data_IF_034257310376
#
_entry.id   IF_034257310376
#
_cell.length_a   1.000
_cell.length_b   1.000
_cell.length_c   1.000
_cell.angle_alpha   90.00
_cell.angle_beta   90.00
_cell.angle_gamma   90.00
#
_symmetry.space_group_name_H-M   'P 1'
#
loop_
_entity.id
_entity.type
_entity.pdbx_description
1 polymer ?
#
# COMPACT_ATOMS: atom_id res chain seq x y z
N UNK A 1 20.39 -35.39 40.71
CA UNK A 1 20.32 -34.06 40.75
C UNK A 1 20.96 -33.67 39.32
N UNK A 2 20.28 -33.43 38.40
CA UNK A 2 20.56 -33.25 37.04
C UNK A 2 19.89 -32.07 37.10
N UNK A 3 20.62 -30.88 36.75
CA UNK A 3 19.85 -29.16 36.70
C UNK A 3 19.47 -29.17 35.42
N UNK A 4 17.55 -29.06 35.41
CA UNK A 4 16.91 -28.74 34.15
C UNK A 4 17.98 -27.30 33.30
N UNK A 5 18.12 -27.39 32.23
CA UNK A 5 18.42 -25.56 31.54
C UNK A 5 17.33 -24.83 31.55
N UNK A 6 17.73 -23.91 32.04
CA UNK A 6 16.73 -23.19 32.63
C UNK A 6 16.53 -22.03 30.88
N UNK A 7 15.60 -20.95 30.69
CA UNK A 7 15.45 -20.30 29.80
C UNK A 7 15.55 -20.45 28.70
N UNK A 8 14.17 -20.33 28.08
CA UNK A 8 14.13 -19.98 26.74
C UNK A 8 13.64 -18.31 26.80
N UNK A 9 14.52 -17.67 26.14
CA UNK A 9 14.33 -16.76 25.73
C UNK A 9 13.65 -15.86 24.81
N UNK A 10 11.95 -15.92 25.23
CA UNK A 10 11.30 -15.53 24.30
C UNK A 10 11.92 -14.00 23.85
N UNK A 11 12.16 -14.50 22.31
CA UNK A 11 12.83 -13.15 21.65
C UNK A 11 11.17 -12.76 21.19
N UNK A 12 11.14 -11.05 21.91
CA UNK A 12 10.13 -10.41 21.33
C UNK A 12 10.94 -9.27 20.15
N UNK A 13 10.51 -9.99 19.10
CA UNK A 13 10.65 -9.21 18.17
C UNK A 13 10.18 -7.90 17.81
N UNK A 14 11.26 -7.40 18.33
CA UNK A 14 10.67 -5.63 18.27
C UNK A 14 10.75 -5.60 16.90
N UNK A 15 9.60 -5.62 16.51
CA UNK A 15 8.89 -4.96 14.81
C UNK A 15 8.64 -3.47 15.20
N UNK A 16 9.66 -2.50 15.23
CA UNK A 16 9.63 -1.31 15.00
C UNK A 16 9.11 -1.12 13.32
N UNK A 17 8.00 -1.13 13.02
CA UNK A 17 7.47 -0.82 11.81
C UNK A 17 8.03 0.11 11.69
N UNK A 18 8.74 0.02 10.83
CA UNK A 18 9.32 1.17 9.47
C UNK A 18 8.54 2.69 9.66
N UNK A 19 8.64 3.84 10.41
CA UNK A 19 7.61 4.84 10.02
C UNK A 19 7.76 5.23 8.78
N UNK A 20 6.62 4.70 7.29
CA UNK A 20 7.04 5.06 5.84
C UNK A 20 6.74 6.39 5.62
N UNK A 21 6.26 7.56 6.49
CA UNK A 21 6.52 8.73 6.19
C UNK A 21 7.21 9.43 6.03
N UNK A 22 7.75 9.94 4.25
CA UNK A 22 8.99 11.25 4.11
C UNK A 22 8.86 12.28 4.93
N UNK A 23 10.04 12.11 5.77
CA UNK A 23 10.08 13.36 6.53
C UNK A 23 10.33 15.12 5.54
N UNK A 24 10.07 16.04 6.39
CA UNK A 24 9.40 17.41 5.65
C UNK A 24 11.04 17.39 4.71
N UNK A 25 11.10 18.16 4.03
CA UNK A 25 12.35 18.17 3.24
C UNK A 25 12.83 19.62 4.08
N UNK A 26 13.81 19.49 4.08
CA UNK A 26 14.96 20.18 5.00
C UNK A 26 14.34 21.97 4.24
N UNK A 27 14.97 21.47 2.83
CA UNK A 27 14.29 23.43 2.32
C UNK A 27 12.78 23.40 1.48
N UNK A 28 11.92 22.99 2.52
CA UNK A 28 10.70 23.28 2.35
C UNK A 28 10.52 24.88 2.52
N UNK A 29 9.58 25.47 1.55
CA UNK A 29 9.43 26.91 1.71
C UNK A 29 7.93 27.15 1.44
N UNK A 30 7.14 26.08 1.07
CA UNK A 30 5.74 26.26 1.61
C UNK A 30 4.58 25.67 1.35
N UNK A 31 3.76 25.08 2.19
CA UNK A 31 2.18 23.74 1.41
C UNK A 31 1.94 23.97 0.49
N UNK A 32 1.05 23.43 -0.48
CA UNK A 32 0.19 23.45 -1.62
C UNK A 32 -0.40 22.04 -1.23
N UNK A 33 -1.94 22.51 -2.34
CA UNK A 33 -2.53 20.99 -2.39
C UNK A 33 -2.77 21.63 -4.61
N UNK A 34 -3.20 20.43 -4.61
CA UNK A 34 -3.61 20.33 -6.30
C UNK A 34 -4.60 21.02 -6.37
N UNK A 35 -5.59 21.83 -7.42
CA UNK A 35 -6.78 22.34 -7.89
C UNK A 35 -7.42 21.73 -8.82
N UNK A 36 -6.61 20.88 -9.20
CA UNK A 36 -7.11 19.77 -10.72
C UNK A 36 -7.05 18.42 -10.58
N UNK A 37 -7.40 17.54 -10.90
CA UNK A 37 -7.94 15.73 -10.79
C UNK A 37 -6.18 14.67 -11.32
N UNK A 38 -6.15 15.96 -12.45
CA UNK A 38 -4.49 15.47 -13.06
C UNK A 38 -3.76 16.09 -13.46
N UNK A 39 -3.10 16.65 -12.56
CA UNK A 39 -1.76 17.25 -12.46
C UNK A 39 -1.09 16.94 -12.96
N UNK A 40 -0.16 17.06 -13.69
CA UNK A 40 1.18 16.31 -14.63
C UNK A 40 2.39 16.61 -13.68
N UNK A 41 3.11 15.94 -13.22
CA UNK A 41 4.69 16.12 -12.40
C UNK A 41 5.61 15.82 -13.58
N UNK A 42 6.60 16.37 -13.66
CA UNK A 42 7.33 16.10 -14.56
C UNK A 42 8.69 16.14 -13.48
N UNK A 43 10.07 15.01 -14.82
CA UNK A 43 11.11 14.91 -13.67
C UNK A 43 12.26 16.22 -14.02
N UNK A 44 12.81 16.12 -13.37
CA UNK A 44 13.81 17.28 -13.22
C UNK A 44 14.62 17.37 -11.69
N UNK A 45 15.74 18.02 -12.00
CA UNK A 45 16.57 18.02 -10.50
C UNK A 45 17.01 19.87 -10.70
N UNK A 46 16.59 20.89 -11.75
CA UNK A 46 17.10 21.74 -12.23
C UNK A 46 16.05 22.69 -13.38
N UNK A 47 16.03 23.61 -12.91
CA UNK A 47 15.36 24.61 -13.62
C UNK A 47 15.70 24.58 -15.02
N UNK A 48 16.86 24.12 -15.44
CA UNK A 48 17.61 23.93 -16.46
C UNK A 48 16.88 22.63 -17.46
N UNK A 49 16.80 21.66 -16.28
CA UNK A 49 16.06 20.56 -16.98
C UNK A 49 14.41 20.78 -17.08
N UNK A 50 13.37 21.41 -16.79
CA UNK A 50 12.26 21.43 -17.56
C UNK A 50 12.28 22.11 -18.86
N UNK A 51 13.51 23.39 -19.04
CA UNK A 51 13.51 23.98 -19.86
C UNK A 51 14.11 23.79 -21.16
N UNK A 52 15.01 22.65 -20.79
CA UNK A 52 16.47 22.46 -22.01
C UNK A 52 15.80 20.81 -22.27
N UNK A 53 15.42 19.66 -21.59
CA UNK A 53 15.18 18.87 -21.77
C UNK A 53 13.72 18.53 -22.16
N UNK A 54 13.41 16.53 -22.85
CA UNK A 54 12.16 16.48 -23.33
C UNK A 54 11.35 16.13 -21.67
N UNK A 55 10.27 16.63 -21.76
CA UNK A 55 9.23 17.10 -19.74
C UNK A 55 9.03 15.45 -20.08
N UNK A 56 9.54 14.33 -18.95
CA UNK A 56 9.16 13.17 -18.65
C UNK A 56 7.58 13.24 -17.71
N UNK A 57 6.89 12.81 -17.50
CA UNK A 57 6.05 12.61 -16.76
C UNK A 57 6.27 11.42 -16.23
N UNK A 58 6.96 12.10 -14.77
CA UNK A 58 7.11 10.46 -13.57
C UNK A 58 5.59 10.61 -13.11
N UNK A 59 4.84 11.35 -12.43
CA UNK A 59 3.44 11.10 -11.71
C UNK A 59 2.62 11.97 -11.62
N UNK A 60 1.07 12.03 -11.71
CA UNK A 60 0.34 12.78 -11.44
C UNK A 60 -0.33 13.21 -10.05
N UNK A 61 -0.94 14.49 -9.56
CA UNK A 61 -1.26 14.72 -8.57
C UNK A 61 -2.87 14.57 -8.55
N UNK A 62 -4.05 14.26 -7.84
CA UNK A 62 -5.43 14.24 -7.71
C UNK A 62 -5.53 15.35 -7.04
N UNK A 63 -7.29 15.53 -7.36
CA UNK A 63 -7.74 16.78 -6.45
C UNK A 63 -7.49 17.06 -5.12
N UNK A 64 -6.89 18.22 -4.54
CA UNK A 64 -6.92 18.41 -3.36
C UNK A 64 -5.16 17.32 -2.69
N UNK A 65 -5.08 16.93 -3.55
CA UNK A 65 -3.57 16.33 -2.74
C UNK A 65 -2.14 17.07 -2.80
N UNK A 66 -2.02 16.73 -1.53
CA UNK A 66 -1.39 17.61 -0.84
C UNK A 66 0.38 17.72 -1.53
N UNK A 67 0.99 18.40 -1.32
CA UNK A 67 2.55 18.96 -1.78
C UNK A 67 3.49 20.10 -0.85
N UNK A 68 4.45 19.90 -1.00
CA UNK A 68 5.62 20.70 -0.30
C UNK A 68 6.04 21.58 -1.67
N UNK A 69 6.13 22.96 -1.32
CA UNK A 69 7.11 23.56 -2.33
C UNK A 69 8.37 23.42 -2.00
N UNK A 70 9.42 23.12 -2.51
CA UNK A 70 10.82 23.31 -2.23
C UNK A 70 11.46 24.40 -2.98
N UNK A 71 12.42 24.27 -2.52
CA UNK A 71 13.94 25.55 -2.56
C UNK A 71 13.02 26.99 -2.78
N UNK A 72 12.30 27.17 -3.73
CA UNK A 72 11.75 28.62 -4.11
C UNK A 72 10.56 28.78 -4.65
N UNK A 73 9.69 30.15 -3.94
CA UNK A 73 8.65 30.23 -4.55
C UNK A 73 8.05 31.01 -5.56
N UNK A 74 9.50 31.76 -5.71
CA UNK A 74 9.34 31.72 -7.25
C UNK A 74 9.47 31.37 -8.33
N UNK A 75 7.99 31.07 -9.24
CA UNK A 75 8.12 30.17 -10.14
C UNK A 75 9.31 30.00 -11.36
N UNK A 76 9.73 29.36 -11.93
CA UNK A 76 10.49 28.88 -13.39
C UNK A 76 9.62 29.32 -14.18
N UNK A 77 10.03 30.35 -15.14
CA UNK A 77 9.68 30.55 -16.47
C UNK A 77 10.33 29.91 -17.37
N UNK A 78 9.70 29.65 -18.20
CA UNK A 78 10.13 28.49 -19.66
C UNK A 78 9.98 29.34 -20.71
N UNK A 79 10.59 28.98 -21.76
CA UNK A 79 10.67 30.11 -22.98
C UNK A 79 9.22 30.07 -23.65
N UNK A 80 8.07 29.37 -23.39
CA UNK A 80 6.42 30.09 -23.35
C UNK A 80 6.05 30.47 -22.43
N UNK A 81 6.28 30.86 -21.52
CA UNK A 81 6.13 31.43 -20.51
C UNK A 81 5.40 30.74 -19.47
N UNK A 82 5.03 29.88 -19.29
CA UNK A 82 4.87 28.38 -18.30
C UNK A 82 5.63 29.17 -16.84
N UNK A 83 4.89 28.92 -15.80
CA UNK A 83 5.67 28.80 -14.30
C UNK A 83 5.38 27.40 -13.70
N UNK A 84 6.50 27.48 -13.48
CA UNK A 84 7.05 25.92 -12.63
C UNK A 84 7.62 26.25 -11.15
N UNK A 85 6.89 25.24 -10.21
CA UNK A 85 7.62 24.58 -9.39
C UNK A 85 8.06 23.75 -9.12
N UNK A 86 9.47 23.81 -8.12
CA UNK A 86 9.73 22.16 -8.05
C UNK A 86 8.99 21.75 -6.71
N UNK A 87 8.23 20.33 -6.42
CA UNK A 87 7.61 19.70 -5.60
C UNK A 87 7.90 18.78 -5.01
N UNK A 88 7.98 18.57 -3.52
CA UNK A 88 7.59 17.14 -3.38
C UNK A 88 6.13 16.73 -2.29
N UNK A 89 6.04 15.43 -3.18
CA UNK A 89 4.88 14.56 -3.17
C UNK A 89 4.92 13.50 -1.82
N UNK A 90 4.55 14.00 -0.56
CA UNK A 90 4.68 13.04 0.17
C UNK A 90 3.75 12.42 0.08
N UNK A 91 2.55 12.25 -0.43
CA UNK A 91 2.03 11.01 -0.29
C UNK A 91 2.19 10.23 -1.15
N UNK A 92 3.26 10.18 -1.73
CA UNK A 92 3.63 9.35 -3.32
C UNK A 92 4.87 9.41 -2.62
N UNK A 93 5.76 7.77 -2.33
CA UNK A 93 6.95 7.47 -1.82
C UNK A 93 7.76 6.88 -2.68
N UNK A 94 8.70 7.37 -2.24
CA UNK A 94 10.29 6.77 -3.43
C UNK A 94 11.34 6.01 -2.27
N UNK A 95 12.40 4.99 -2.43
CA UNK A 95 13.06 4.51 -1.61
C UNK A 95 14.58 4.91 -1.68
N UNK A 96 14.76 5.63 -1.06
CA UNK A 96 16.04 6.07 -1.22
C UNK A 96 17.23 4.83 -1.09
N UNK A 97 18.53 4.94 -2.05
CA UNK A 97 19.80 3.84 -1.37
C UNK A 97 19.75 3.22 -0.92
N UNK A 98 19.80 4.40 1.01
CA UNK A 98 19.83 4.09 2.35
C UNK A 98 18.90 3.36 2.90
N UNK A 99 17.54 3.02 2.09
CA UNK A 99 16.19 2.22 2.78
C UNK A 99 15.12 3.65 3.32
N UNK A 100 15.67 4.77 3.59
CA UNK A 100 14.65 6.03 3.57
C UNK A 100 14.01 6.01 2.84
N UNK A 101 12.62 6.26 3.02
CA UNK A 101 11.56 7.10 2.24
C UNK A 101 11.73 8.27 2.36
N UNK A 102 11.65 8.73 0.52
CA UNK A 102 10.85 9.88 0.83
C UNK A 102 10.00 10.74 0.01
N UNK A 103 9.49 11.92 -0.06
CA UNK A 103 8.04 11.86 -1.06
C UNK A 103 8.62 12.20 -2.54
N UNK A 104 8.23 11.91 -3.64
CA UNK A 104 8.93 11.99 -4.79
C UNK A 104 8.61 13.32 -5.60
N UNK A 105 10.02 13.83 -5.96
CA UNK A 105 10.04 15.06 -5.97
C UNK A 105 9.74 15.13 -7.89
N UNK A 106 9.49 16.81 -8.12
CA UNK A 106 8.95 16.82 -9.85
C UNK A 106 8.67 17.96 -9.99
N UNK A 107 8.81 18.95 -10.83
CA UNK A 107 8.42 19.92 -11.50
C UNK A 107 6.47 19.96 -11.72
N UNK A 108 6.06 21.13 -11.25
CA UNK A 108 4.36 21.08 -11.78
C UNK A 108 4.39 22.40 -11.90
N UNK A 109 3.17 22.75 -13.02
CA UNK A 109 2.51 23.96 -13.16
C UNK A 109 2.38 24.85 -12.23
N UNK A 110 2.64 26.22 -11.63
CA UNK A 110 1.96 27.26 -10.88
C UNK A 110 0.77 27.19 -10.61
N UNK A 111 -0.26 27.18 -11.09
CA UNK A 111 -1.74 26.98 -11.62
C UNK A 111 -2.15 26.50 -11.25
N UNK A 112 -1.46 24.95 -11.20
CA UNK A 112 -1.90 23.75 -10.70
C UNK A 112 -1.96 23.76 -9.26
N UNK A 113 -1.50 24.56 -8.65
CA UNK A 113 -1.47 24.59 -7.22
C UNK A 113 -1.78 25.67 -6.38
N UNK A 114 -2.58 25.20 -5.22
CA UNK A 114 -3.17 26.64 -4.33
C UNK A 114 -2.09 26.09 -2.82
N UNK A 115 -1.11 27.33 -2.72
CA UNK A 115 -0.34 27.68 -2.09
C UNK A 115 -1.24 27.76 -0.29
N UNK A 116 -1.27 26.67 0.91
CA UNK A 116 -1.58 27.37 2.19
C UNK A 116 -0.76 27.74 2.78
N UNK A 117 0.29 27.94 2.56
CA UNK A 117 1.45 28.40 3.93
C UNK A 117 2.65 28.63 3.71
N UNK A 118 3.42 29.45 3.53
CA UNK A 118 4.90 29.99 3.32
C UNK A 118 5.40 30.18 4.59
N UNK A 119 4.96 29.80 5.80
CA UNK A 119 5.97 29.70 7.14
C UNK A 119 6.25 28.90 7.48
N UNK A 120 7.58 28.74 7.17
CA UNK A 120 8.47 27.45 7.18
C UNK A 120 8.32 27.28 8.70
N UNK A 121 8.70 28.09 9.73
CA UNK A 121 8.18 27.85 11.05
C UNK A 121 6.96 27.02 11.20
N UNK A 122 5.85 27.24 10.74
CA UNK A 122 4.86 26.99 11.12
C UNK A 122 4.72 25.32 10.37
N UNK A 123 5.44 25.45 9.07
CA UNK A 123 5.65 24.00 8.36
C UNK A 123 6.64 22.95 9.10
N UNK A 124 7.35 23.52 9.72
CA UNK A 124 8.49 22.48 10.41
C UNK A 124 8.04 22.29 12.06
N UNK A 125 7.31 23.49 12.72
CA UNK A 125 7.08 23.00 13.91
C UNK A 125 5.60 22.52 13.94
N UNK A 126 4.69 22.15 13.09
CA UNK A 126 3.56 21.53 13.01
C UNK A 126 4.27 20.11 13.33
N UNK A 127 3.57 19.74 14.87
CA UNK A 127 3.70 17.94 15.55
C UNK A 127 2.61 17.40 14.65
N UNK A 128 1.62 18.06 14.08
CA UNK A 128 0.13 17.23 13.31
C UNK A 128 -0.11 18.52 11.95
N UNK A 129 1.09 17.84 11.08
CA UNK A 129 0.85 18.16 9.33
C UNK A 129 -0.13 18.07 9.26
N UNK A 130 -0.98 17.12 9.80
CA UNK A 130 -2.42 16.34 9.18
C UNK A 130 -3.41 17.42 9.62
N UNK A 131 -3.92 18.27 10.63
CA UNK A 131 -4.54 19.19 11.06
C UNK A 131 -4.39 20.10 10.70
N UNK A 132 -2.77 20.77 10.68
CA UNK A 132 -2.74 22.20 10.49
C UNK A 132 -1.94 22.46 9.07
N UNK A 133 -1.83 21.60 7.96
CA UNK A 133 -1.25 21.70 6.86
C UNK A 133 -2.03 21.46 5.75
N UNK A 134 -2.16 19.69 5.97
CA UNK A 134 -2.76 19.18 4.85
C UNK A 134 -3.56 18.25 5.54
N UNK A 135 -4.92 17.58 5.61
CA UNK A 135 -5.35 16.61 5.56
C UNK A 135 -5.61 15.45 5.45
N UNK A 136 -4.91 15.31 4.28
CA UNK A 136 -4.53 14.22 3.48
C UNK A 136 -3.05 13.68 3.80
N UNK A 137 -2.64 14.76 4.61
CA UNK A 137 -1.08 14.20 5.51
C UNK A 137 -1.13 13.39 6.00
N UNK A 138 -1.91 12.79 6.87
CA UNK A 138 -2.07 11.22 6.87
C UNK A 138 -0.98 10.69 7.67
N UNK A 139 -0.57 11.40 8.76
CA UNK A 139 0.60 9.68 9.88
C UNK A 139 -1.02 9.22 10.28
N UNK A 140 -1.07 8.31 9.56
CA UNK A 140 -2.36 7.48 10.60
C UNK A 140 -1.88 6.79 11.48
N UNK A 141 -0.47 7.36 12.20
CA UNK A 141 0.22 7.11 13.20
C UNK A 141 0.07 8.25 14.37
N UNK A 142 0.10 9.31 14.26
CA UNK A 142 0.26 11.04 15.49
C UNK A 142 -1.30 11.14 15.82
N UNK A 143 -2.25 10.50 15.41
CA UNK A 143 -3.82 11.04 16.09
C UNK A 143 -4.27 10.56 17.49
N UNK A 144 -3.30 9.70 18.11
CA UNK A 144 -3.94 9.11 19.34
C UNK A 144 -3.68 10.22 21.12
N UNK A 145 -4.14 11.13 20.41
CA UNK A 145 -4.78 12.32 21.72
C UNK A 145 -5.90 12.34 21.11
N UNK A 146 -6.77 11.30 21.74
CA UNK A 146 -8.08 11.58 22.75
C UNK A 146 -9.13 11.86 21.80
N UNK A 147 -8.89 13.73 21.25
CA UNK A 147 -10.22 14.58 20.90
C UNK A 147 -10.34 14.51 19.50
N UNK A 148 -9.47 13.63 18.83
CA UNK A 148 -10.07 13.20 17.31
C UNK A 148 -10.43 12.13 17.07
N UNK A 149 -11.22 11.33 17.75
CA UNK A 149 -11.70 9.92 17.39
C UNK A 149 -13.09 9.96 15.99
N UNK A 150 -13.43 11.15 15.39
CA UNK A 150 -14.33 11.70 14.72
C UNK A 150 -14.02 12.13 13.05
N UNK A 151 -12.70 12.79 13.31
CA UNK A 151 -12.27 13.39 12.01
C UNK A 151 -11.59 11.70 11.30
N UNK A 152 -12.30 11.60 9.76
CA UNK A 152 -12.04 10.23 9.00
C UNK A 152 -11.94 10.89 7.66
N UNK A 153 -10.88 10.04 7.01
CA UNK A 153 -10.73 10.15 5.23
C UNK A 153 -11.13 9.51 4.25
N UNK A 154 -11.63 9.82 3.14
CA UNK A 154 -13.04 9.39 2.57
C UNK A 154 -11.95 9.08 1.34
N UNK A 155 -11.82 8.03 0.63
CA UNK A 155 -11.46 7.77 -0.33
C UNK A 155 -12.51 7.29 -1.57
N UNK A 156 -12.30 8.18 -2.67
CA UNK A 156 -12.87 7.89 -3.81
C UNK A 156 -12.74 6.41 -4.35
N UNK A 157 -13.76 5.84 -4.48
CA UNK A 157 -13.52 4.04 -4.99
C UNK A 157 -14.22 4.24 -6.21
N UNK A 158 -15.52 4.79 -6.80
CA UNK A 158 -15.59 5.09 -8.04
C UNK A 158 -14.92 5.50 -9.02
N UNK A 159 -15.12 4.70 -10.20
CA UNK A 159 -14.15 5.51 -11.41
C UNK A 159 -13.98 7.12 -11.67
N UNK A 160 -15.33 7.37 -11.45
CA UNK A 160 -15.77 8.94 -11.27
C UNK A 160 -16.54 8.83 -10.27
N UNK A 161 -16.62 9.76 -9.59
CA UNK A 161 -17.19 10.65 -8.64
C UNK A 161 -17.72 11.97 -8.87
N UNK A 162 -19.02 12.74 -8.34
CA UNK A 162 -18.88 13.86 -8.84
C UNK A 162 -19.22 14.84 -7.34
N UNK A 163 -18.47 16.27 -6.93
CA UNK A 163 -18.76 16.34 -5.92
C UNK A 163 -19.78 17.82 -6.09
N UNK A 164 -20.56 18.29 -5.17
CA UNK A 164 -21.42 19.18 -5.14
C UNK A 164 -21.38 20.23 -4.01
N UNK A 165 -21.66 21.64 -4.53
CA UNK A 165 -22.14 22.65 -3.47
C UNK A 165 -23.27 22.47 -2.41
N UNK A 166 -23.89 20.92 -2.40
CA UNK A 166 -25.05 20.92 -1.80
C UNK A 166 -25.86 19.62 -2.06
N UNK A 167 -26.56 18.61 -1.12
CA UNK A 167 -27.18 17.55 -0.87
C UNK A 167 -28.03 17.98 -2.24
N UNK A 168 -28.54 16.95 -3.24
CA UNK A 168 -29.20 16.53 -3.88
C UNK A 168 -30.65 16.39 -3.66
N UNK A 169 -31.42 16.81 -4.08
CA UNK A 169 -33.12 16.15 -3.55
C UNK A 169 -33.20 15.01 -4.53
N UNK A 170 -34.64 14.53 -4.47
CA UNK A 170 -35.26 13.48 -5.55
C UNK A 170 -34.86 13.88 -6.78
N UNK A 171 -35.30 15.46 -6.94
CA UNK A 171 -34.93 16.44 -8.64
C UNK A 171 -33.40 15.77 -8.67
N UNK A 172 -32.68 15.72 -8.41
CA UNK A 172 -31.09 15.45 -8.87
C UNK A 172 -30.84 17.03 -8.70
N UNK A 173 -29.07 16.56 -8.93
CA UNK A 173 -28.41 17.85 -9.50
C UNK A 173 -28.05 18.41 -10.49
N UNK A 174 -28.06 20.01 -10.55
CA UNK A 174 -27.87 21.05 -11.83
C UNK A 174 -26.57 20.93 -11.95
N UNK A 175 -25.95 21.15 -12.94
CA UNK A 175 -24.56 21.10 -13.50
C UNK A 175 -23.76 22.36 -12.55
N UNK A 176 -24.94 23.64 -12.34
CA UNK A 176 -24.08 24.65 -11.57
C UNK A 176 -23.63 24.28 -10.18
N UNK A 177 -24.87 23.38 -9.61
CA UNK A 177 -24.25 22.52 -8.34
C UNK A 177 -22.74 21.68 -8.01
N UNK A 178 -22.28 21.47 -9.25
CA UNK A 178 -21.13 20.52 -9.80
C UNK A 178 -20.01 21.61 -9.37
N UNK A 179 -19.38 20.89 -7.91
CA UNK A 179 -18.21 21.57 -8.22
C UNK A 179 -17.13 20.93 -9.01
N UNK A 180 -16.45 19.88 -8.42
CA UNK A 180 -15.87 18.76 -9.45
C UNK A 180 -16.03 17.40 -9.70
N UNK A 181 -15.46 16.68 -10.58
CA UNK A 181 -15.34 15.85 -11.16
C UNK A 181 -13.85 15.11 -10.29
N UNK A 182 -14.19 13.63 -9.65
CA UNK A 182 -13.05 13.44 -9.17
C UNK A 182 -12.37 11.86 -9.63
N UNK A 183 -11.18 11.58 -9.31
CA UNK A 183 -10.78 10.32 -10.04
C UNK A 183 -11.09 9.05 -8.64
N UNK A 184 -11.00 8.19 -8.93
CA UNK A 184 -10.68 6.49 -8.52
C UNK A 184 -9.27 7.27 -7.13
N UNK A 185 -9.39 6.43 -6.26
CA UNK A 185 -8.00 7.32 -5.02
C UNK A 185 -8.18 8.38 -4.75
N UNK A 186 -9.14 9.39 -4.94
CA UNK A 186 -8.94 10.66 -4.69
C UNK A 186 -9.47 11.02 -3.38
N UNK A 187 -8.91 11.48 -2.32
CA UNK A 187 -8.65 11.46 -0.85
C UNK A 187 -9.92 12.73 -0.35
N UNK A 188 -10.38 12.98 -0.13
CA UNK A 188 -11.39 13.74 0.33
C UNK A 188 -11.40 13.78 2.92
N UNK A 189 -11.22 15.01 2.76
CA UNK A 189 -11.36 14.97 4.55
C UNK A 189 -12.91 15.55 4.55
N UNK A 190 -12.88 14.54 5.24
CA UNK A 190 -14.97 14.52 6.19
C UNK A 190 -14.87 14.53 7.73
N UNK A 191 -15.76 15.87 8.09
CA UNK A 191 -16.13 16.11 9.38
C UNK A 191 -16.68 15.15 10.57
N UNK A 192 -18.06 14.73 10.09
CA UNK A 192 -18.95 13.64 10.85
C UNK A 192 -19.57 12.80 10.02
N UNK A 193 -20.11 11.56 10.88
CA UNK A 193 -20.54 10.78 10.35
C UNK A 193 -22.30 11.01 9.86
N UNK A 194 -22.75 11.92 9.14
CA UNK A 194 -23.96 12.35 8.62
C UNK A 194 -25.22 11.55 8.25
N UNK A 195 -26.64 11.40 8.52
CA UNK A 195 -27.34 11.17 8.29
C UNK A 195 -27.82 10.05 7.26
N UNK A 196 -28.21 8.74 7.23
CA UNK A 196 -28.68 8.00 6.41
C UNK A 196 -29.50 8.44 5.18
N UNK A 197 -28.97 9.44 4.54
CA UNK A 197 -29.60 10.01 3.49
C UNK A 197 -28.78 9.83 2.40
N UNK A 198 -27.88 9.18 2.10
CA UNK A 198 -26.97 8.83 0.73
C UNK A 198 -25.70 9.50 0.69
N UNK A 199 -25.38 10.82 1.21
CA UNK A 199 -24.96 11.83 0.71
C UNK A 199 -23.61 11.70 2.50
N UNK A 200 -22.52 12.38 2.06
CA UNK A 200 -21.62 12.80 2.64
C UNK A 200 -21.07 13.76 2.90
N UNK A 201 -21.28 14.62 3.93
CA UNK A 201 -19.95 15.99 4.06
C UNK A 201 -18.95 15.99 3.91
N UNK A 202 -18.13 16.72 3.02
CA UNK A 202 -16.80 16.49 2.94
C UNK A 202 -16.57 18.10 3.14
N UNK A 203 -15.23 18.29 3.88
CA UNK A 203 -14.28 19.52 3.74
C UNK A 203 -13.64 19.63 2.30
N UNK A 204 -13.80 20.76 1.39
CA UNK A 204 -12.81 20.67 0.69
C UNK A 204 -11.99 22.03 0.59
N UNK A 205 -10.84 22.67 0.44
CA UNK A 205 -10.19 23.97 0.38
C UNK A 205 -10.53 24.63 -1.39
N UNK A 206 -11.41 25.81 -0.95
CA UNK A 206 -11.68 26.51 -2.34
C UNK A 206 -11.80 28.04 -1.96
N UNK A 207 -10.57 28.55 -2.60
CA UNK A 207 -10.46 29.69 -2.96
C UNK A 207 -8.89 30.52 -3.11
N UNK A 208 -9.36 31.94 -3.50
CA UNK A 208 -8.10 32.62 -3.88
C UNK A 208 -7.39 33.35 -2.07
N UNK A 209 -5.90 32.62 -1.51
CA UNK A 209 -5.44 33.14 -0.78
C UNK A 209 -4.37 32.54 -0.38
N UNK A 210 -2.98 33.15 0.27
CA UNK A 210 -2.26 32.51 1.35
C UNK A 210 -2.50 32.72 3.11
N UNK A 211 -2.76 31.87 3.64
CA UNK A 211 -2.83 31.69 4.70
C UNK A 211 -1.60 32.51 5.59
N UNK A 212 -2.56 33.56 6.00
CA UNK A 212 -0.96 34.25 6.97
C UNK A 212 -0.85 33.56 8.14
N UNK A 213 0.28 33.94 8.95
CA UNK A 213 0.51 33.27 10.30
C UNK A 213 -0.26 33.01 11.34
N UNK A 214 -1.26 34.24 11.43
CA UNK A 214 -2.26 34.07 12.20
C UNK A 214 -3.48 33.60 12.25
N UNK A 215 -3.53 33.27 10.66
CA UNK A 215 -5.13 33.00 10.46
C UNK A 215 -4.93 30.92 10.33
N UNK A 216 -6.32 30.82 10.98
CA UNK A 216 -6.69 29.63 10.98
C UNK A 216 -7.42 28.34 9.67
N UNK A 217 -6.83 27.17 9.42
CA UNK A 217 -6.86 26.41 8.38
C UNK A 217 -8.67 26.09 8.25
N UNK A 218 -9.12 26.37 9.47
CA UNK A 218 -10.77 26.31 9.27
C UNK A 218 -11.58 27.47 8.75
N UNK A 219 -11.01 28.45 8.18
CA UNK A 219 -11.30 29.47 7.59
C UNK A 219 -11.49 29.26 6.15
N UNK A 220 -10.30 28.51 5.43
CA UNK A 220 -10.31 28.27 4.37
C UNK A 220 -11.60 26.91 3.53
N UNK A 221 -11.76 25.71 4.70
CA UNK A 221 -13.16 25.09 4.93
C UNK A 221 -14.25 25.09 3.96
N UNK A 222 -14.25 24.79 2.50
CA UNK A 222 -15.77 24.92 2.62
C UNK A 222 -16.61 23.34 2.67
N UNK A 223 -17.79 23.47 2.62
CA UNK A 223 -18.63 22.34 2.49
C UNK A 223 -18.64 21.46 1.05
N UNK A 224 -18.53 20.62 1.12
CA UNK A 224 -19.16 19.77 0.23
C UNK A 224 -19.80 18.61 -0.17
N UNK A 225 -20.52 18.23 -0.67
CA UNK A 225 -20.93 17.04 -0.87
C UNK A 225 -20.40 15.82 -1.87
N UNK A 226 -20.66 14.32 -1.17
CA UNK A 226 -20.32 13.77 -1.98
C UNK A 226 -21.31 12.35 -2.04
N UNK A 227 -21.66 11.08 -2.80
CA UNK A 227 -22.67 10.15 -2.71
C UNK A 227 -21.85 9.29 -1.59
N UNK A 228 -22.60 8.50 -0.92
CA UNK A 228 -21.73 7.73 -0.06
C UNK A 228 -21.26 6.36 -1.03
N UNK A 229 -22.26 6.07 -1.33
CA UNK A 229 -22.03 4.77 -3.11
C UNK A 229 -20.58 4.90 -3.38
N UNK A 230 -20.15 6.24 -4.13
CA UNK A 230 -18.89 6.64 -4.43
C UNK A 230 -17.78 6.44 -4.05
N UNK A 231 -17.51 6.61 -2.23
CA UNK A 231 -16.91 6.72 -1.35
C UNK A 231 -16.26 5.37 -0.03
N UNK A 232 -15.52 5.46 -0.14
CA UNK A 232 -15.25 4.33 1.01
C UNK A 232 -14.53 5.27 2.17
N UNK A 233 -15.29 4.94 3.36
CA UNK A 233 -14.77 5.84 4.65
C UNK A 233 -13.50 4.74 5.39
N UNK A 234 -12.69 5.57 5.96
CA UNK A 234 -12.00 4.78 6.81
C UNK A 234 -11.76 5.09 8.39
N UNK A 235 -12.38 3.86 8.99
CA UNK A 235 -12.43 4.25 10.78
C UNK A 235 -11.22 4.28 10.98
N UNK A 236 -10.31 5.31 11.90
CA UNK A 236 -9.15 5.40 12.28
C UNK A 236 -8.56 4.00 13.51
N UNK A 237 -9.56 3.85 14.28
CA UNK A 237 -9.79 2.52 15.05
C UNK A 237 -9.60 1.20 13.98
N UNK A 238 -9.69 1.31 12.91
CA UNK A 238 -9.25 -0.16 11.85
C UNK A 238 -7.58 -0.28 11.62
N UNK A 239 -6.84 0.44 11.90
CA UNK A 239 -5.42 0.85 11.73
C UNK A 239 -4.81 0.15 12.49
N UNK A 240 -5.19 -0.71 13.58
CA UNK A 240 -4.15 -2.10 14.22
C UNK A 240 -4.61 -3.41 13.17
N UNK A 241 -5.70 -3.51 12.53
CA UNK A 241 -5.99 -4.21 11.81
C UNK A 241 -5.48 -3.87 10.23
N UNK A 242 -4.73 -3.09 10.25
CA UNK A 242 -4.19 -2.09 8.12
C UNK A 242 -2.46 -2.80 8.87
N UNK A 243 -2.05 -2.70 9.82
CA UNK A 243 -0.92 -3.17 9.99
C UNK A 243 -0.69 -4.72 9.80
N UNK A 244 -1.63 -5.21 10.41
CA UNK A 244 -1.82 -6.39 10.39
C UNK A 244 -3.40 -6.64 9.56
N UNK A 245 -3.58 -5.89 8.41
CA UNK A 245 -4.25 -6.83 7.05
C UNK A 245 -4.23 -8.44 7.22
N UNK A 246 -5.12 -9.16 7.36
CA UNK A 246 -5.17 -10.39 7.42
C UNK A 246 -5.59 -10.45 6.04
N UNK A 247 -3.71 -11.33 5.85
CA UNK A 247 -3.37 -12.08 4.55
C UNK A 247 -4.57 -12.49 3.97
N UNK A 248 -5.52 -12.20 3.13
CA UNK A 248 -6.56 -12.75 2.08
C UNK A 248 -6.31 -14.24 1.68
N UNK A 249 -6.92 -15.05 2.15
CA UNK A 249 -7.48 -16.10 1.52
C UNK A 249 -6.66 -16.78 0.44
N UNK A 250 -5.51 -17.53 0.38
CA UNK A 250 -4.83 -17.77 -1.05
C UNK A 250 -6.04 -18.37 -1.81
N UNK A 251 -6.66 -18.95 -1.50
CA UNK A 251 -7.86 -19.30 -2.32
C UNK A 251 -9.01 -19.31 -2.15
N UNK A 252 -9.39 -17.81 -1.52
CA UNK A 252 -10.82 -16.90 -2.08
C UNK A 252 -11.52 -18.22 -3.24
N UNK A 253 -12.26 -18.77 -3.18
CA UNK A 253 -12.97 -19.56 -4.14
C UNK A 253 -13.96 -18.08 -4.78
N UNK A 254 -14.37 -16.87 -4.33
CA UNK A 254 -14.67 -15.77 -4.98
C UNK A 254 -13.97 -14.56 -5.34
N UNK A 255 -12.81 -14.66 -5.90
CA UNK A 255 -11.54 -13.70 -6.51
C UNK A 255 -12.10 -12.65 -6.32
N UNK A 256 -12.74 -12.79 -7.53
CA UNK A 256 -13.48 -11.47 -8.02
C UNK A 256 -14.73 -10.96 -6.73
N UNK A 257 -14.87 -10.99 -5.98
CA UNK A 257 -15.84 -10.52 -5.19
C UNK A 257 -14.85 -10.26 -3.67
N UNK A 258 -13.32 -9.96 -3.68
CA UNK A 258 -12.13 -9.53 -3.22
C UNK A 258 -11.98 -7.97 -3.61
N UNK A 259 -12.64 -6.72 -2.69
CA UNK A 259 -12.44 -5.94 -2.64
C UNK A 259 -10.65 -5.34 -3.78
N UNK A 260 -9.65 -5.62 -3.62
CA UNK A 260 -8.91 -5.11 -4.64
C UNK A 260 -9.17 -5.72 -5.96
N UNK A 261 -9.65 -6.80 -5.79
CA UNK A 261 -10.41 -7.31 -7.78
C UNK A 261 -11.52 -6.96 -7.90
N UNK A 262 -12.25 -6.51 -7.06
CA UNK A 262 -13.61 -5.79 -7.67
C UNK A 262 -13.24 -4.33 -8.38
N UNK A 263 -12.21 -3.74 -7.05
CA UNK A 263 -11.82 -2.33 -7.82
C UNK A 263 -10.88 -2.45 -9.07
N UNK A 264 -10.00 -3.52 -9.43
CA UNK A 264 -9.44 -3.97 -10.48
C UNK A 264 -10.48 -3.74 -11.62
N UNK A 265 -11.28 -4.69 -11.51
CA UNK A 265 -12.40 -4.81 -12.62
C UNK A 265 -13.25 -3.40 -13.22
N UNK A 266 -13.49 -2.80 -12.22
CA UNK A 266 -13.75 -1.61 -12.41
C UNK A 266 -12.97 -0.60 -13.29
N UNK A 267 -11.62 -0.61 -12.78
CA UNK A 267 -10.96 -0.33 -14.03
C UNK A 267 -10.34 -0.66 -15.05
N UNK A 268 -11.06 -1.76 -16.14
CA UNK A 268 -10.38 -2.35 -17.14
C UNK A 268 -10.96 -1.05 -18.44
N UNK A 269 -10.15 -1.14 -19.04
CA UNK A 269 -10.34 -0.19 -20.30
C UNK A 269 -9.71 1.43 -20.18
N UNK A 270 -9.24 1.55 -18.50
CA UNK A 270 -8.16 2.83 -18.46
C UNK A 270 -7.11 2.39 -19.19
N UNK A 271 -7.06 3.25 -19.80
CA UNK A 271 -5.82 3.69 -20.92
C UNK A 271 -4.63 4.38 -20.31
N UNK A 272 -3.50 3.46 -20.84
CA UNK A 272 -1.85 3.30 -20.26
C UNK A 272 -1.62 4.83 -20.36
N UNK A 273 -1.20 5.54 -19.24
CA UNK A 273 -0.11 6.68 -19.21
C UNK A 273 0.83 6.92 -18.02
N UNK A 274 2.08 7.14 -19.12
CA UNK A 274 3.40 6.70 -18.47
C UNK A 274 3.38 7.80 -17.55
N UNK A 275 3.53 7.71 -16.11
CA UNK A 275 3.39 8.47 -15.01
C UNK A 275 2.12 8.38 -14.42
N UNK A 276 0.70 8.03 -14.83
CA UNK A 276 -0.37 7.50 -14.42
C UNK A 276 -0.57 7.27 -13.47
N UNK A 277 -2.25 8.53 -12.93
CA UNK A 277 -2.53 7.96 -11.54
C UNK A 277 -3.95 8.64 -11.74
N UNK A 278 -4.61 8.54 -12.68
CA UNK A 278 -5.78 9.16 -12.56
C UNK A 278 -6.94 8.42 -13.66
N UNK A 279 -7.87 8.40 -13.58
CA UNK A 279 -8.45 8.06 -14.73
C UNK A 279 -9.72 8.74 -14.77
N UNK A 280 -10.12 9.86 -15.92
CA UNK A 280 -11.64 10.50 -16.19
C UNK A 280 -11.51 9.87 -17.84
N UNK A 281 -12.65 10.17 -17.85
CA UNK A 281 -13.53 9.79 -19.22
C UNK A 281 -12.47 9.18 -20.43
N UNK A 282 -12.67 7.76 -20.54
CA UNK A 282 -11.82 7.33 -21.47
C UNK A 282 -12.18 8.17 -22.82
N UNK A 283 -12.98 8.80 -23.30
CA UNK A 283 -13.33 9.49 -24.90
C UNK A 283 -12.52 10.84 -24.58
N UNK A 284 -12.19 11.81 -23.51
CA UNK A 284 -11.59 12.83 -23.68
C UNK A 284 -10.05 12.99 -23.92
N UNK A 285 -9.48 13.57 -24.42
CA UNK A 285 -8.02 13.82 -25.20
C UNK A 285 -6.95 14.36 -23.92
N UNK A 286 -7.47 14.49 -22.66
CA UNK A 286 -6.75 15.02 -21.46
C UNK A 286 -5.99 12.90 -21.21
N UNK A 287 -4.59 13.77 -20.89
CA UNK A 287 -3.82 12.66 -20.53
C UNK A 287 -4.22 11.78 -19.16
N UNK A 288 -5.37 11.16 -19.13
CA UNK A 288 -5.71 10.55 -18.23
C UNK A 288 -5.47 8.87 -18.58
N UNK A 289 -4.82 8.12 -17.42
CA UNK A 289 -4.84 6.86 -17.42
C UNK A 289 -4.02 6.64 -16.38
N UNK A 290 -3.08 5.08 -15.91
CA UNK A 290 -2.83 4.37 -15.29
C UNK A 290 -1.13 3.86 -15.45
N UNK A 291 -0.14 4.10 -15.50
CA UNK A 291 0.91 2.88 -15.53
C UNK A 291 0.73 1.87 -14.58
N UNK A 292 1.86 0.73 -14.54
CA UNK A 292 1.52 -0.56 -13.96
C UNK A 292 1.59 -0.06 -12.04
N UNK A 293 2.57 0.85 -11.55
CA UNK A 293 3.22 0.92 -10.17
C UNK A 293 2.14 1.78 -9.73
N UNK A 294 1.22 3.23 -10.69
CA UNK A 294 0.10 3.74 -10.87
C UNK A 294 -1.14 3.14 -10.33
N UNK A 295 -1.38 2.15 -11.27
CA UNK A 295 -2.52 1.69 -10.76
C UNK A 295 -2.17 0.48 -9.69
N UNK A 296 -1.01 0.17 -9.30
CA UNK A 296 -1.03 -0.73 -8.14
C UNK A 296 -1.60 0.02 -6.74
N UNK A 297 -0.36 1.62 -6.77
CA UNK A 297 -0.36 2.17 -5.74
C UNK A 297 -2.18 2.58 -5.49
N UNK A 298 -2.98 2.91 -6.02
CA UNK A 298 -4.52 3.42 -5.84
C UNK A 298 -5.21 2.20 -5.79
N UNK A 299 -5.10 1.43 -6.17
CA UNK A 299 -5.74 -0.37 -5.73
C UNK A 299 -5.45 -0.52 -4.58
N UNK A 300 -4.09 -0.55 -3.82
CA UNK A 300 -3.65 -0.28 -2.52
C UNK A 300 -4.42 0.81 -1.59
N UNK A 301 -3.87 1.46 -2.37
CA UNK A 301 -5.04 2.79 -1.19
C UNK A 301 -6.29 2.60 -0.80
N UNK A 302 -7.19 2.76 -2.17
CA UNK A 302 -8.42 2.25 -1.83
C UNK A 302 -9.14 1.18 -1.67
N UNK A 303 -8.59 -0.07 -1.32
CA UNK A 303 -8.82 -1.08 -1.04
C UNK A 303 -8.37 -1.40 0.67
N UNK A 304 -6.97 -1.34 0.80
CA UNK A 304 -6.25 -1.70 1.95
C UNK A 304 -6.00 -0.75 3.25
N UNK A 305 -6.43 1.21 2.40
CA UNK A 305 -5.55 2.56 2.69
C UNK A 305 -4.17 1.97 3.18
N UNK A 306 -3.75 1.10 2.42
CA UNK A 306 -1.91 0.98 2.36
C UNK A 306 -1.66 1.73 1.38
N UNK A 307 -0.97 2.98 1.84
CA UNK A 307 0.39 3.56 0.63
C UNK A 307 1.64 2.90 0.19
N UNK A 308 1.89 2.77 -1.05
CA UNK A 308 3.11 2.15 -0.87
C UNK A 308 3.69 2.92 -2.29
N UNK A 309 5.29 2.82 -3.04
CA UNK A 309 5.94 3.58 -3.00
C UNK A 309 5.45 3.47 -5.08
N UNK A 310 5.59 4.86 -4.85
CA UNK A 310 5.45 5.27 -6.50
C UNK A 310 6.03 4.42 -7.79
N UNK A 311 7.18 4.45 -7.92
CA UNK A 311 8.03 3.67 -8.76
C UNK A 311 7.55 1.93 -8.91
N UNK A 312 7.76 1.54 -10.11
CA UNK A 312 8.10 0.01 -9.54
C UNK A 312 9.07 -0.75 -8.72
N UNK A 313 10.24 0.00 -9.41
CA UNK A 313 11.40 -0.53 -8.08
C UNK A 313 11.24 -0.14 -7.11
N UNK A 314 10.98 0.93 -6.46
CA UNK A 314 10.66 1.37 -5.47
C UNK A 314 9.65 0.05 -4.82
N UNK A 315 8.61 -0.08 -5.40
CA UNK A 315 7.38 -0.56 -4.76
C UNK A 315 8.16 -2.22 -4.73
N UNK A 316 9.27 -2.53 -5.48
CA UNK A 316 9.27 -3.99 -5.10
C UNK A 316 10.63 -4.30 -3.94
N UNK A 317 11.52 -3.04 -4.02
CA UNK A 317 12.40 -2.75 -2.40
C UNK A 317 11.87 -2.80 -1.06
N UNK A 318 10.51 -2.09 -1.29
CA UNK A 318 9.84 -1.67 -0.15
C UNK A 318 9.08 -3.12 0.50
N UNK A 319 8.52 -3.83 -0.49
CA UNK A 319 7.98 -5.29 0.10
C UNK A 319 8.61 -6.20 0.11
N UNK A 320 7.98 -7.38 1.07
CA UNK A 320 9.09 -8.23 1.56
C UNK A 320 8.62 -9.48 0.21
N UNK A 321 10.03 -9.66 0.22
CA UNK A 321 10.45 -10.85 -1.09
C UNK A 321 10.13 -11.96 -0.40
N UNK A 322 10.44 -12.22 0.34
CA UNK A 322 10.03 -13.45 1.65
C UNK A 322 8.88 -14.25 1.76
N UNK A 323 8.32 -14.14 0.66
CA UNK A 323 7.02 -15.09 1.23
C UNK A 323 7.04 -16.33 0.41
N UNK A 324 6.46 -17.21 1.48
CA UNK A 324 6.63 -18.89 1.03
C UNK A 324 5.53 -19.09 -0.55
N UNK A 325 5.81 -19.63 -1.25
CA UNK A 325 5.39 -20.00 -2.82
C UNK A 325 3.90 -20.56 -2.41
N UNK A 326 3.75 -21.74 -1.76
CA UNK A 326 2.76 -22.00 -1.82
C UNK A 326 1.46 -20.95 -0.70
N UNK A 327 1.96 -19.27 -0.47
CA UNK A 327 1.20 -18.50 0.31
C UNK A 327 1.19 -17.70 -1.02
N UNK A 328 0.64 -17.70 -2.02
CA UNK A 328 0.13 -16.33 -3.17
C UNK A 328 -1.13 -16.27 -2.57
N UNK A 329 -1.39 -14.48 -2.58
CA UNK A 329 -2.74 -14.38 -1.67
C UNK A 329 -3.13 -12.96 -2.79
N UNK A 330 -4.47 -12.81 -2.67
CA UNK A 330 -5.00 -11.72 -2.95
C UNK A 330 -4.41 -10.37 -3.05
N UNK A 331 -3.97 -9.82 -3.95
CA UNK A 331 -3.09 -8.00 -3.54
C UNK A 331 -1.48 -8.74 -3.49
N UNK A 332 -0.73 -9.89 -3.57
CA UNK A 332 0.64 -10.03 -3.56
C UNK A 332 0.82 -9.39 -5.07
N UNK A 333 1.61 -9.17 -5.22
CA UNK A 333 2.47 -8.49 -6.35
C UNK A 333 3.36 -8.80 -7.24
N UNK A 334 3.21 -9.18 -8.65
CA UNK A 334 4.45 -9.82 -8.85
C UNK A 334 5.19 -8.33 -10.11
N UNK A 335 6.05 -8.99 -10.11
CA UNK A 335 6.64 -8.19 -10.74
C UNK A 335 7.82 -8.32 -11.73
N UNK A 336 8.35 -7.89 -13.21
CA UNK A 336 9.08 -8.72 -13.94
C UNK A 336 9.85 -7.81 -14.16
N UNK A 337 11.32 -8.50 -14.58
CA UNK A 337 12.40 -7.87 -15.15
C UNK A 337 13.12 -8.53 -16.40
N UNK A 338 13.55 -7.15 -17.08
CA UNK A 338 14.15 -7.71 -18.44
C UNK A 338 15.32 -8.93 -17.82
N UNK A 339 15.48 -9.83 -18.72
CA UNK A 339 16.68 -10.97 -18.51
C UNK A 339 18.22 -10.21 -18.41
N UNK A 340 18.22 -8.97 -19.31
CA UNK A 340 19.31 -8.18 -19.47
C UNK A 340 19.52 -7.19 -18.50
N UNK A 341 18.48 -6.90 -17.40
CA UNK A 341 18.69 -5.81 -16.83
C UNK A 341 17.81 -5.88 -15.09
N UNK A 342 18.63 -5.72 -14.44
CA UNK A 342 17.97 -6.13 -12.83
C UNK A 342 17.13 -5.24 -12.63
N UNK A 343 16.68 -4.30 -13.44
CA UNK A 343 15.29 -3.22 -13.07
C UNK A 343 14.46 -4.08 -13.23
N UNK A 344 13.26 -3.55 -12.41
CA UNK A 344 11.95 -3.89 -12.87
C UNK A 344 11.25 -3.03 -14.33
N UNK A 345 10.44 -3.94 -14.84
CA UNK A 345 9.81 -3.35 -15.79
C UNK A 345 8.53 -2.90 -15.87
N UNK A 346 7.53 -3.77 -15.27
CA UNK A 346 6.80 -4.17 -14.57
C UNK A 346 6.21 -4.55 -13.32
N UNK A 347 5.13 -4.40 -12.97
CA UNK A 347 3.95 -4.87 -11.85
C UNK A 347 3.03 -5.08 -12.23
N UNK A 348 2.24 -5.99 -11.05
CA UNK A 348 0.89 -6.90 -11.90
C UNK A 348 0.30 -7.16 -10.30
N UNK A 349 -0.92 -7.07 -9.78
CA UNK A 349 -1.35 -7.66 -8.63
C UNK A 349 -2.33 -8.67 -8.68
N UNK A 350 -2.04 -10.03 -7.97
CA UNK A 350 -2.62 -11.41 -7.98
C UNK A 350 -3.88 -11.04 -8.10
N UNK A 351 -5.01 -11.05 -8.48
CA UNK A 351 -6.17 -11.26 -8.57
C UNK A 351 -7.36 -12.37 -7.59
N UNK A 352 -6.47 -13.78 -7.46
CA UNK A 352 -6.73 -14.69 -6.96
C UNK A 352 -7.27 -15.86 -8.09
N UNK A 353 -7.50 -16.82 -7.78
CA UNK A 353 -7.73 -18.13 -8.42
C UNK A 353 -9.10 -18.33 -8.45
N UNK A 354 -9.81 -18.63 -9.89
CA UNK A 354 -11.25 -19.42 -10.34
C UNK A 354 -11.08 -21.18 -9.46
N UNK A 355 -12.50 -21.26 -8.44
CA UNK A 355 -12.69 -22.27 -7.77
C UNK A 355 -12.82 -23.39 -9.25
N UNK A 356 -13.58 -23.20 -10.07
CA UNK A 356 -13.95 -23.89 -11.13
C UNK A 356 -13.20 -24.40 -12.41
N UNK A 357 -12.49 -23.23 -12.59
CA UNK A 357 -11.05 -23.45 -13.60
C UNK A 357 -9.95 -23.80 -13.05
N UNK A 358 -9.80 -23.72 -11.96
CA UNK A 358 -8.25 -23.50 -11.48
C UNK A 358 -7.05 -22.56 -12.38
N UNK A 359 -7.78 -21.61 -12.95
CA UNK A 359 -7.08 -20.62 -13.95
C UNK A 359 -6.77 -19.38 -12.24
N UNK A 360 -5.59 -19.15 -12.31
CA UNK A 360 -5.20 -17.78 -11.47
C UNK A 360 -5.27 -16.47 -12.66
N UNK A 361 -5.93 -15.51 -11.89
CA UNK A 361 -5.99 -14.17 -12.52
C UNK A 361 -5.25 -13.12 -11.80
N UNK A 362 -4.60 -12.13 -12.99
CA UNK A 362 -3.90 -11.38 -12.50
C UNK A 362 -4.27 -9.87 -13.11
N UNK A 363 -4.13 -8.77 -12.96
CA UNK A 363 -4.69 -6.97 -12.74
C UNK A 363 -3.22 -6.33 -13.08
N UNK A 364 -2.68 -5.74 -14.48
CA UNK A 364 -1.84 -5.31 -14.82
C UNK A 364 -2.50 -4.00 -15.84
N UNK A 365 -1.67 -2.76 -15.77
CA UNK A 365 -1.85 -1.82 -16.83
C UNK A 365 -0.54 -1.84 -17.71
N UNK A 366 -0.72 -1.98 -19.17
CA UNK A 366 0.00 -1.91 -20.12
C UNK A 366 0.43 -1.03 -21.41
N UNK A 367 1.41 -0.38 -21.76
CA UNK A 367 1.55 0.51 -22.49
C UNK A 367 0.02 -0.49 -24.80
N UNK A 368 0.27 -1.33 -24.11
CA UNK A 368 -0.67 -1.56 -25.27
C UNK A 368 -1.92 -2.11 -25.37
N UNK A 369 -2.29 -1.94 -23.83
CA UNK A 369 -3.86 -2.47 -23.52
C UNK A 369 -4.31 -1.57 -22.37
N UNK A 370 -3.87 -0.94 -21.67
CA UNK A 370 -4.35 0.02 -20.50
C UNK A 370 -4.58 -0.86 -19.22
N UNK A 371 -5.74 -0.56 -18.61
CA UNK A 371 -5.84 -2.04 -17.25
C UNK A 371 -6.70 -2.98 -17.77
N UNK A 372 -6.32 -4.19 -17.55
CA UNK A 372 -7.15 -5.44 -18.13
C UNK A 372 -7.16 -6.25 -16.76
N UNK A 373 -7.62 -7.44 -16.80
CA UNK A 373 -7.49 -8.32 -16.16
C UNK A 373 -6.88 -10.07 -17.07
N UNK A 374 -6.81 -10.49 -16.90
CA UNK A 374 -6.09 -11.61 -17.62
C UNK A 374 -5.45 -12.56 -16.81
N UNK A 375 -5.48 -14.53 -17.71
CA UNK A 375 -4.56 -15.34 -16.70
C UNK A 375 -3.34 -15.44 -16.71
N UNK A 376 -3.10 -15.46 -15.61
CA UNK A 376 -1.44 -15.70 -15.38
C UNK A 376 -0.97 -16.77 -16.75
N UNK A 377 -1.58 -17.67 -17.06
CA UNK A 377 -0.93 -18.49 -18.26
C UNK A 377 -1.30 -17.52 -19.70
N UNK A 378 -2.11 -16.89 -20.15
CA UNK A 378 -2.12 -16.23 -21.08
C UNK A 378 -1.11 -14.71 -20.87
N UNK A 379 -0.91 -14.22 -19.91
CA UNK A 379 0.62 -12.94 -19.60
C UNK A 379 1.53 -13.33 -19.49
N UNK A 380 2.12 -14.88 -18.52
CA UNK A 380 3.36 -15.17 -18.27
C UNK A 380 3.88 -16.62 -19.14
N UNK A 381 2.72 -17.53 -19.85
CA UNK A 381 2.87 -18.35 -20.57
C UNK A 381 3.14 -19.78 -19.53
N UNK A 382 2.74 -19.47 -18.11
CA UNK A 382 2.99 -20.13 -17.54
C UNK A 382 1.48 -20.87 -17.11
N UNK A 383 1.00 -22.47 -16.24
CA UNK A 383 0.28 -22.43 -15.99
C UNK A 383 0.00 -21.74 -14.49
N UNK A 384 0.48 -21.94 -13.64
CA UNK A 384 0.50 -21.57 -12.60
C UNK A 384 1.32 -20.63 -12.24
N UNK A 385 1.77 -19.49 -11.04
CA UNK A 385 2.80 -18.99 -10.20
C UNK A 385 3.37 -19.44 -9.61
N UNK A 386 2.43 -20.20 -8.77
CA UNK A 386 2.89 -20.83 -7.28
C UNK A 386 4.43 -22.59 -7.96
N UNK A 387 4.02 -22.61 -9.39
CA UNK A 387 5.71 -23.53 -9.73
C UNK A 387 6.76 -22.45 -10.09
N UNK A 388 6.54 -20.95 -9.82
CA UNK A 388 8.21 -19.70 -10.20
C UNK A 388 8.38 -19.82 -8.85
N UNK A 389 9.78 -20.01 -9.08
CA UNK A 389 10.69 -18.81 -8.25
C UNK A 389 11.23 -17.87 -8.25
N UNK A 390 11.58 -16.63 -7.48
CA UNK A 390 12.24 -15.78 -7.59
C UNK A 390 12.66 -15.73 -8.58
N UNK A 391 13.30 -14.71 -9.57
CA UNK A 391 14.23 -15.00 -10.28
C UNK A 391 14.19 -15.87 -11.66
N UNK A 392 13.19 -16.54 -11.73
CA UNK A 392 12.60 -17.82 -12.97
C UNK A 392 12.40 -16.87 -13.82
N UNK A 393 12.83 -17.60 -15.33
CA UNK A 393 12.78 -16.86 -16.39
C UNK A 393 10.95 -17.68 -17.01
N UNK A 394 10.51 -16.02 -17.85
CA UNK A 394 9.29 -16.59 -18.27
C UNK A 394 9.39 -16.02 -19.62
N UNK A 395 8.14 -15.85 -20.27
CA UNK A 395 7.64 -15.82 -21.72
C UNK A 395 9.32 -16.07 -22.20
N UNK A 396 9.40 -17.26 -22.88
CA UNK A 396 10.27 -17.83 -23.95
C UNK A 396 11.95 -17.06 -23.05
N UNK A 397 12.46 -16.69 -21.73
CA UNK A 397 13.31 -16.47 -21.47
C UNK A 397 13.86 -14.78 -21.92
N UNK A 398 12.74 -14.11 -22.21
CA UNK A 398 12.64 -12.30 -22.19
C UNK A 398 12.31 -11.97 -21.30
N UNK A 399 11.83 -12.32 -19.52
CA UNK A 399 11.88 -11.59 -18.44
C UNK A 399 12.20 -12.60 -17.53
N UNK A 400 13.04 -12.26 -15.84
CA UNK A 400 12.59 -12.98 -15.27
C UNK A 400 11.18 -12.13 -14.34
N UNK A 401 10.63 -13.02 -13.69
CA UNK A 401 9.87 -13.02 -12.78
C UNK A 401 10.15 -12.80 -11.14
N UNK A 402 9.45 -11.74 -10.49
CA UNK A 402 9.65 -11.67 -9.42
C UNK A 402 8.43 -11.40 -8.24
N UNK A 403 8.59 -12.01 -7.59
CA UNK A 403 7.02 -11.56 -6.34
C UNK A 403 7.40 -11.19 -4.98
N UNK A 404 6.55 -9.87 -4.24
CA UNK A 404 6.15 -9.74 -3.18
C UNK A 404 5.39 -9.60 -2.42
N UNK A 405 5.16 -8.80 -1.29
CA UNK A 405 3.52 -8.52 -0.70
C UNK A 405 4.20 -7.70 0.10
N UNK A 406 3.31 -6.44 0.36
CA UNK A 406 2.95 -6.08 1.34
C UNK A 406 2.13 -6.02 2.43
N UNK A 407 1.75 -7.25 2.33
CA UNK A 407 0.72 -7.61 3.79
C UNK A 407 2.35 -7.70 4.65
N UNK A 408 2.30 -7.88 6.11
CA UNK A 408 2.86 -7.99 7.02
C UNK A 408 2.71 -9.90 7.37
N UNK A 409 3.73 -10.38 7.67
CA UNK A 409 4.01 -12.03 6.79
C UNK A 409 2.89 -12.51 8.01
N UNK A 410 1.45 -13.01 7.50
CA UNK A 410 0.67 -13.71 8.17
C UNK A 410 1.24 -14.20 9.06
N UNK A 411 0.27 -13.85 10.55
CA UNK A 411 1.39 -14.93 11.00
C UNK A 411 0.25 -16.59 11.27
N UNK A 412 -0.28 -16.66 10.11
CA UNK A 412 -0.49 -17.94 9.54
C UNK A 412 1.35 -18.72 8.68
N UNK A 413 1.73 -17.54 8.20
CA UNK A 413 3.18 -18.61 7.50
C UNK A 413 3.99 -18.67 9.00
N UNK A 414 3.72 -17.48 9.96
CA UNK A 414 4.89 -18.75 11.27
C UNK A 414 3.60 -19.58 11.90
N UNK A 415 2.81 -19.92 11.65
CA UNK A 415 2.14 -20.78 12.27
C UNK A 415 2.03 -22.53 11.89
N UNK A 416 2.09 -22.33 10.53
CA UNK A 416 2.68 -23.22 10.13
C UNK A 416 4.65 -23.85 10.75
N UNK A 417 5.03 -22.75 10.79
CA UNK A 417 6.34 -23.37 11.64
C UNK A 417 6.11 -23.27 13.04
N UNK A 418 5.25 -22.96 13.71
CA UNK A 418 4.71 -23.07 15.35
C UNK A 418 4.19 -24.27 15.06
N UNK A 419 3.05 -24.60 14.18
CA UNK A 419 2.23 -25.92 13.85
C UNK A 419 3.23 -27.18 13.61
N UNK A 420 4.04 -27.28 13.13
CA UNK A 420 5.20 -27.91 12.38
C UNK A 420 6.15 -28.28 14.10
N UNK A 421 6.71 -27.28 14.41
CA UNK A 421 7.80 -27.52 15.93
C UNK A 421 6.54 -27.69 17.00
N UNK A 422 5.45 -27.61 17.17
CA UNK A 422 4.33 -28.65 18.07
C UNK A 422 4.60 -29.94 17.76
N UNK A 423 4.11 -30.24 16.44
CA UNK A 423 4.29 -31.30 16.22
C UNK A 423 5.52 -32.27 16.23
N UNK A 424 6.80 -31.40 16.41
CA UNK A 424 7.92 -32.32 16.65
C UNK A 424 8.05 -32.58 17.50
N UNK A 425 7.69 -31.29 18.72
CA UNK A 425 7.72 -30.92 20.23
C UNK A 425 6.70 -32.42 20.23
N UNK A 426 5.43 -32.68 20.15
CA UNK A 426 4.91 -33.78 20.76
C UNK A 426 5.36 -35.12 20.20
N UNK A 427 6.11 -35.57 18.85
CA UNK A 427 6.59 -36.50 18.55
C UNK A 427 7.69 -36.86 19.36
N UNK A 428 8.76 -35.44 19.64
CA UNK A 428 9.76 -36.20 20.36
C UNK A 428 9.52 -36.52 21.86
N UNK A 429 8.26 -35.89 22.91
CA UNK A 429 7.76 -36.28 23.87
C UNK A 429 7.71 -37.67 24.06
N UNK A 430 6.43 -38.20 22.78
CA UNK A 430 6.15 -39.42 23.04
C UNK A 430 7.24 -40.36 22.58
N UNK A 431 8.15 -39.97 21.91
CA UNK A 431 9.38 -40.97 21.90
C UNK A 431 10.13 -41.24 23.16
N UNK A 432 10.52 -40.22 23.65
CA UNK A 432 10.82 -40.15 25.25
C UNK A 432 10.34 -41.09 25.71
N UNK A 433 8.87 -41.21 25.72
CA UNK A 433 8.00 -41.71 26.57
C UNK A 433 8.02 -43.07 26.34
N UNK A 434 8.48 -43.43 25.32
CA UNK A 434 8.32 -45.01 24.85
C UNK A 434 9.81 -45.28 25.26
N UNK A 435 10.89 -44.39 24.90
CA UNK A 435 12.16 -45.28 25.61
C UNK A 435 12.05 -45.18 27.07
N UNK A 436 11.42 -44.82 28.08
CA UNK A 436 11.00 -44.65 29.25
C UNK A 436 10.53 -45.99 29.68
N UNK A 437 9.88 -46.64 28.69
CA UNK A 437 9.40 -47.40 29.12
C UNK A 437 9.71 -48.75 28.56
N UNK A 438 11.08 -48.49 27.87
CA UNK A 438 11.52 -49.99 27.23
C UNK A 438 12.72 -49.98 27.99
N UNK A 439 12.87 -48.75 28.47
CA UNK A 439 14.46 -48.70 29.70
C UNK A 439 13.78 -49.57 30.78
N UNK A 440 12.61 -48.70 31.49
CA UNK A 440 11.94 -49.53 32.70
C UNK A 440 11.71 -51.00 32.21
N UNK A 441 11.35 -51.66 31.16
CA UNK A 441 11.08 -53.13 30.95
C UNK A 441 12.28 -53.07 31.32
N UNK A 442 14.00 -53.09 30.06
CA UNK A 442 14.79 -53.55 30.23
C UNK A 442 15.08 -53.90 31.31
N UNK A 443 15.73 -53.14 32.54
CA UNK A 443 15.85 -53.14 34.10
C UNK A 443 14.91 -53.87 35.00
N UNK A 444 13.84 -54.12 34.68
CA UNK A 444 12.53 -54.71 35.11
C UNK A 444 13.56 -56.65 34.95
N UNK A 445 13.33 -56.57 33.90
CA UNK A 445 14.23 -57.93 32.76
C UNK A 445 15.73 -57.88 33.98
N UNK A 446 16.80 -57.50 34.02
CA UNK A 446 18.07 -57.38 34.07
C UNK A 446 17.41 -57.51 35.59
N UNK A 447 17.10 -57.07 36.45
CA UNK A 447 17.00 -57.13 37.89
C UNK A 447 16.49 -58.45 38.44
N UNK A 448 15.29 -58.95 37.80
CA UNK A 448 14.53 -60.57 37.73
C UNK A 448 15.84 -61.42 37.79
N UNK A 449 17.25 -61.39 36.41
CA UNK A 449 18.32 -62.44 36.31
C UNK A 449 19.25 -61.98 37.17
N UNK A 450 19.56 -60.69 37.72
CA UNK A 450 20.16 -61.05 38.57
C UNK A 450 19.83 -61.16 40.13
N UNK A 451 18.38 -60.94 40.51
CA UNK A 451 17.90 -61.86 41.61
C UNK A 451 18.51 -63.22 41.68
N UNK A 452 18.36 -63.90 40.30
CA UNK A 452 18.19 -65.09 40.36
C UNK A 452 19.40 -65.97 40.00
N UNK A 453 20.92 -64.91 39.56
CA UNK A 453 21.70 -65.52 39.91
C UNK A 453 22.17 -65.66 41.56
N UNK A 454 21.72 -64.62 41.87
CA UNK A 454 22.68 -64.28 43.69
C UNK A 454 21.59 -65.21 44.35
N UNK A 455 20.28 -65.99 43.76
CA UNK A 455 19.99 -67.10 44.43
C UNK A 455 20.27 -68.82 44.10
N UNK A 456 20.34 -68.64 42.96
CA UNK A 456 21.59 -69.43 42.45
C UNK A 456 22.81 -70.07 43.33
N UNK A 457 23.89 -69.04 43.42
CA UNK A 457 25.01 -69.15 44.01
C UNK A 457 24.92 -69.45 45.73
N UNK A 458 23.77 -68.77 46.31
CA UNK A 458 23.23 -69.57 47.56
C UNK A 458 23.38 -70.96 47.27
N UNK A 459 22.54 -71.53 46.84
CA UNK A 459 22.05 -72.68 46.56
C UNK A 459 23.53 -73.87 46.78
N UNK A 460 24.28 -73.04 46.01
CA UNK A 460 25.55 -74.36 45.43
C UNK A 460 26.83 -74.12 46.78
N UNK A 461 26.25 -73.44 47.28
CA UNK A 461 27.23 -73.23 48.89
C UNK A 461 26.63 -73.57 50.80
N UNK A 462 25.41 -74.44 50.20
CA UNK A 462 25.25 -75.59 50.72
C UNK A 462 24.89 -77.22 50.19
#
# INVERSE_FOLDING_TARGET
MVSAPSSFVAYAATTTTPSYLPAIPSNVVASAISTQTNVRVYAGSSANDIISKPRVIITQLQYQECVFVVESLNPIVDSSGEKWLLINIPMQTSVNQDGTTSGVQGFVKRDALYILVTSTSKIKSSTNLMVDICPTMSDITSLTSTDYSNSKLSIVKSITAQLFKRRCSASGCTKEDLIFKLSFGTLLYYETADKSDGWRNVKIITGNGTLDSSQSFNTLFQDAYIRESDITTFKESSRERISAVVRPDPDSTNWDQHPITKYGLQLIGCKYALGGRSMFDINSSDYTGMDSSGLTSLLYMVTFSKRIPRSINDQYKAADSKISMNGFHVGDLIFLSNTTSDSMTNVMVFAGKDSQSNEEFIIESTENGGVKIMTVSQRLGVKSIRGLSSGDSVLNGKFKFYYASFFERSIQDERFIIELLLYIFVLGTVLLAIMFIVTKHVYKKIKICVKGSVAARRYSNI
#
